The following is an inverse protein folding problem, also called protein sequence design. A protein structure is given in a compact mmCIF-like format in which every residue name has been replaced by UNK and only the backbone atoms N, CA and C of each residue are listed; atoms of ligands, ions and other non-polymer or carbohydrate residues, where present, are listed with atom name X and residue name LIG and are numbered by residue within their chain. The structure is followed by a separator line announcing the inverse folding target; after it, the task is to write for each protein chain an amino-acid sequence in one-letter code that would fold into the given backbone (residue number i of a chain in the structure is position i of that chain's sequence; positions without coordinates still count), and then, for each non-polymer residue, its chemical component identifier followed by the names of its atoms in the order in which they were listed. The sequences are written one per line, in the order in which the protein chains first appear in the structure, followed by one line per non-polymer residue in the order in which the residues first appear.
data_IF_503440025167
#
_entry.id   IF_503440025167
#
_cell.length_a   1.000
_cell.length_b   1.000
_cell.length_c   1.000
_cell.angle_alpha   90.00
_cell.angle_beta   90.00
_cell.angle_gamma   90.00
#
_symmetry.space_group_name_H-M   'P 1'
#
loop_
_entity.id
_entity.type
_entity.pdbx_description
1 polymer ?
#
# COMPACT_ATOMS: atom_id res chain seq x y z
N UNK A 1 -24.37 27.55 -16.75
CA UNK A 1 -24.60 26.68 -15.90
C UNK A 1 -23.78 26.98 -14.92
N UNK A 2 -23.96 28.23 -13.13
CA UNK A 2 -22.57 28.08 -12.53
C UNK A 2 -22.65 26.71 -11.68
N UNK A 3 -21.85 26.34 -11.60
CA UNK A 3 -20.95 25.36 -10.91
C UNK A 3 -20.22 25.81 -9.83
N UNK A 4 -21.42 26.07 -9.03
CA UNK A 4 -20.74 26.67 -7.43
C UNK A 4 -19.57 25.72 -7.15
N UNK A 5 -18.48 25.79 -6.21
CA UNK A 5 -17.33 25.15 -6.02
C UNK A 5 -18.40 24.39 -4.93
N UNK A 6 -18.16 23.29 -5.19
CA UNK A 6 -18.48 22.08 -4.08
C UNK A 6 -17.75 22.54 -2.88
N UNK A 7 -17.58 22.94 -1.81
CA UNK A 7 -17.09 23.82 -0.96
C UNK A 7 -16.95 22.39 -0.11
N UNK A 8 -16.15 21.90 0.53
CA UNK A 8 -15.82 21.27 1.54
C UNK A 8 -16.28 21.53 2.60
N UNK A 9 -17.27 21.47 3.87
CA UNK A 9 -17.63 21.38 4.85
C UNK A 9 -16.92 20.99 5.74
N UNK A 10 -16.20 22.17 6.40
CA UNK A 10 -15.15 22.01 7.57
C UNK A 10 -15.66 21.09 8.44
N UNK A 11 -17.04 20.94 9.19
CA UNK A 11 -17.89 20.00 10.21
C UNK A 11 -17.82 18.54 9.68
N UNK A 12 -18.04 18.13 8.22
CA UNK A 12 -17.81 17.26 8.10
C UNK A 12 -16.22 16.39 8.47
N UNK A 13 -16.87 15.18 8.88
CA UNK A 13 -15.88 13.97 9.15
C UNK A 13 -15.06 13.13 8.17
N UNK A 14 -13.81 13.81 7.94
CA UNK A 14 -12.64 13.35 7.18
C UNK A 14 -12.76 12.03 6.52
N UNK A 15 -12.88 11.14 7.20
CA UNK A 15 -13.38 9.42 6.43
C UNK A 15 -14.23 9.53 6.30
N UNK A 16 -15.38 9.74 6.46
CA UNK A 16 -16.60 10.01 5.38
C UNK A 16 -16.21 10.65 4.45
N UNK A 17 -16.06 11.75 4.40
CA UNK A 17 -15.41 12.28 3.25
C UNK A 17 -14.88 11.11 2.19
N UNK A 18 -13.47 11.06 2.79
CA UNK A 18 -12.85 10.22 2.41
C UNK A 18 -13.53 9.10 1.57
N UNK A 19 -14.58 8.46 2.20
CA UNK A 19 -15.18 7.13 1.95
C UNK A 19 -16.07 7.52 0.99
N UNK A 20 -16.76 8.73 0.89
CA UNK A 20 -17.52 9.11 -0.74
C UNK A 20 -17.06 9.05 -1.90
N UNK A 21 -16.06 10.04 -1.69
CA UNK A 21 -14.77 10.16 -2.86
C UNK A 21 -14.43 9.19 -3.24
N UNK A 22 -13.99 8.09 -2.51
CA UNK A 22 -13.33 6.88 -3.00
C UNK A 22 -14.28 5.65 -3.31
N UNK A 23 -15.65 5.65 -3.06
CA UNK A 23 -16.66 5.45 -3.90
C UNK A 23 -16.82 5.96 -5.31
N UNK A 24 -16.70 7.18 -5.41
CA UNK A 24 -16.99 7.81 -6.99
C UNK A 24 -15.58 7.65 -7.59
N UNK A 25 -14.11 7.34 -6.69
CA UNK A 25 -13.05 7.26 -7.77
C UNK A 25 -13.11 6.20 -8.40
N UNK A 26 -13.72 4.98 -7.68
CA UNK A 26 -13.91 3.43 -7.96
C UNK A 26 -14.77 3.43 -9.07
N UNK A 27 -15.99 4.10 -9.39
CA UNK A 27 -16.89 4.25 -10.41
C UNK A 27 -15.80 5.14 -12.04
N UNK A 28 -14.79 5.84 -11.82
CA UNK A 28 -14.69 6.44 -12.69
C UNK A 28 -13.12 6.81 -13.18
N UNK A 29 -12.26 6.35 -12.12
CA UNK A 29 -10.86 6.29 -12.43
C UNK A 29 -10.91 5.36 -13.30
N UNK A 30 -9.99 4.98 -14.42
CA UNK A 30 -9.91 3.98 -14.91
C UNK A 30 -8.51 2.64 -14.73
N UNK A 31 -8.21 3.39 -13.53
CA UNK A 31 -7.08 2.34 -13.22
C UNK A 31 -7.03 2.60 -11.75
N UNK A 32 -6.84 1.67 -10.86
CA UNK A 32 -6.15 1.69 -9.48
C UNK A 32 -6.20 2.90 -8.23
N UNK A 33 -8.02 3.23 -8.21
CA UNK A 33 -8.55 3.84 -7.80
C UNK A 33 -8.20 3.94 -6.53
N UNK A 34 -7.18 3.02 -5.76
CA UNK A 34 -6.80 2.64 -4.54
C UNK A 34 -5.50 3.08 -4.47
N UNK A 35 -4.61 3.41 -5.73
CA UNK A 35 -3.30 3.74 -5.25
C UNK A 35 -2.90 5.13 -5.19
N UNK A 36 -2.39 4.85 -3.99
CA UNK A 36 -1.78 6.25 -2.92
C UNK A 36 -0.28 6.42 -3.46
N UNK A 37 0.37 8.08 -3.51
CA UNK A 37 1.67 7.59 -3.01
C UNK A 37 2.18 7.66 -1.48
N UNK A 38 2.59 7.23 -1.00
CA UNK A 38 3.41 6.84 0.13
C UNK A 38 5.03 7.44 0.13
N UNK A 39 5.06 8.55 1.02
CA UNK A 39 6.44 9.57 1.24
C UNK A 39 7.10 8.72 2.46
N UNK A 40 7.99 8.74 2.36
CA UNK A 40 8.23 7.77 4.05
C UNK A 40 10.48 8.84 3.85
N UNK A 41 10.35 8.93 5.00
CA UNK A 41 12.23 9.27 5.55
C UNK A 41 12.67 8.62 6.02
N UNK A 42 13.73 8.36 5.15
CA UNK A 42 15.43 7.13 5.39
C UNK A 42 16.02 7.22 6.83
N UNK A 43 16.67 6.59 7.12
CA UNK A 43 17.42 6.50 8.25
C UNK A 43 18.90 8.01 7.95
N UNK A 44 19.58 8.17 7.03
CA UNK A 44 19.71 10.02 6.95
C UNK A 44 19.09 11.51 6.73
N UNK A 45 17.81 11.04 6.71
CA UNK A 45 16.94 12.34 6.68
C UNK A 45 16.17 12.40 5.57
N UNK A 46 16.41 11.44 4.46
CA UNK A 46 16.08 11.89 2.55
C UNK A 46 14.77 11.52 2.64
N UNK A 47 13.91 12.53 2.08
CA UNK A 47 12.22 12.00 1.38
C UNK A 47 12.58 11.10 0.57
N UNK A 48 11.34 9.97 0.20
CA UNK A 48 11.43 9.35 -0.58
C UNK A 48 10.19 9.05 -1.23
N UNK A 49 9.56 9.03 -2.03
CA UNK A 49 7.95 7.96 -2.66
C UNK A 49 8.05 7.59 -3.41
N UNK A 50 6.79 6.42 -3.41
CA UNK A 50 6.54 6.14 -4.65
C UNK A 50 4.76 5.45 -4.10
N UNK A 51 4.00 4.50 -4.99
CA UNK A 51 3.20 4.31 -5.48
C UNK A 51 2.83 2.75 -4.55
N UNK A 52 1.98 2.88 -3.51
CA UNK A 52 1.47 1.72 -3.06
C UNK A 52 -0.04 1.05 -3.20
N UNK A 53 -0.46 0.07 -3.27
CA UNK A 53 -2.02 0.24 -3.13
C UNK A 53 -2.26 0.24 -1.85
N UNK A 54 -3.53 1.37 -1.53
CA UNK A 54 -4.56 0.75 -0.35
C UNK A 54 -5.52 -0.34 -0.43
N UNK A 55 -5.37 -1.19 0.99
CA UNK A 55 -5.98 -2.33 0.94
C UNK A 55 -7.29 -2.54 1.99
N UNK A 56 -6.99 -1.65 2.93
CA UNK A 56 -8.53 -1.39 3.84
C UNK A 56 -8.20 -0.26 4.28
N UNK A 57 -9.47 0.27 5.23
CA UNK A 57 -9.17 1.69 5.76
C UNK A 57 -10.58 1.32 6.62
N UNK A 58 -9.93 2.39 8.01
CA UNK A 58 -11.58 2.63 9.05
C UNK A 58 -11.07 3.28 9.55
N UNK A 59 -11.91 3.88 10.87
CA UNK A 59 -11.30 4.44 12.19
C UNK A 59 -10.01 4.73 12.59
N UNK A 60 -9.18 3.02 12.36
CA UNK A 60 -8.11 2.98 12.76
C UNK A 60 -6.59 3.78 11.79
N UNK A 61 -7.24 3.53 10.62
CA UNK A 61 -6.36 4.34 9.66
C UNK A 61 -6.47 3.31 8.15
N UNK A 62 -5.40 3.80 7.09
CA UNK A 62 -5.08 3.10 6.19
C UNK A 62 -3.91 2.44 6.12
N UNK A 63 -4.76 0.78 5.66
CA UNK A 63 -3.89 -0.28 5.56
C UNK A 63 -3.16 -0.36 4.09
N UNK A 64 -2.10 -0.80 4.09
CA UNK A 64 -0.75 -1.46 2.96
C UNK A 64 -0.35 -2.07 3.31
N UNK A 65 0.58 -3.07 2.21
CA UNK A 65 1.25 -4.52 2.40
C UNK A 65 2.29 -4.21 1.64
N UNK A 66 3.53 -4.53 2.15
CA UNK A 66 4.95 -4.45 1.71
C UNK A 66 5.73 -5.32 1.84
N UNK A 67 7.15 -5.48 1.44
CA UNK A 67 8.32 -5.94 1.94
C UNK A 67 9.26 -5.19 2.45
N UNK A 68 9.23 -5.40 3.85
CA UNK A 68 9.98 -4.98 5.00
C UNK A 68 11.50 -4.75 4.81
N UNK A 69 12.06 -5.49 3.69
CA UNK A 69 13.51 -5.38 3.08
C UNK A 69 13.42 -4.29 1.93
N UNK A 70 12.76 -3.70 1.48
CA UNK A 70 12.47 -3.20 0.95
C UNK A 70 13.19 -1.86 1.55
N UNK A 71 13.43 -0.84 0.15
CA UNK A 71 13.98 0.89 0.74
C UNK A 71 12.84 1.36 1.28
N UNK A 72 11.73 0.84 1.24
CA UNK A 72 10.73 1.74 1.61
C UNK A 72 10.31 1.02 3.12
N UNK A 73 10.29 -0.10 3.10
CA UNK A 73 10.17 -0.80 4.70
C UNK A 73 11.80 -0.76 5.96
N UNK A 74 12.66 -0.73 5.11
CA UNK A 74 13.94 0.20 5.95
C UNK A 74 13.57 1.24 6.37
N UNK A 75 12.94 2.11 5.53
CA UNK A 75 12.61 3.74 5.77
C UNK A 75 11.45 3.67 7.07
N UNK A 76 10.38 2.69 7.16
CA UNK A 76 9.52 3.19 7.59
C UNK A 76 9.54 1.82 9.12
N UNK A 77 10.73 1.44 9.58
CA UNK A 77 11.56 0.83 10.58
C UNK A 77 12.06 1.47 11.18
N UNK A 78 12.83 2.93 10.69
CA UNK A 78 13.60 3.79 11.19
C UNK A 78 12.92 5.08 11.34
N UNK A 79 11.90 5.84 10.88
CA UNK A 79 11.19 6.34 11.17
C UNK A 79 9.71 6.38 10.77
N UNK A 80 9.01 6.72 11.67
CA UNK A 80 7.29 6.31 11.80
C UNK A 80 6.79 7.57 10.87
N UNK A 81 7.02 8.78 10.97
CA UNK A 81 6.67 9.96 9.78
C UNK A 81 5.88 9.60 8.34
N UNK A 82 5.04 9.54 7.71
CA UNK A 82 5.03 9.41 6.76
C UNK A 82 3.90 9.94 6.20
N UNK A 83 3.20 10.19 4.99
CA UNK A 83 2.50 10.83 4.40
C UNK A 83 1.82 10.21 3.17
N UNK A 84 0.38 10.22 3.10
CA UNK A 84 -0.39 9.52 1.70
C UNK A 84 -0.68 10.49 1.20
N UNK A 85 -1.00 10.60 -0.43
CA UNK A 85 -1.54 11.22 -1.34
C UNK A 85 -2.33 10.57 -2.34
N UNK A 86 -3.64 10.36 -2.47
CA UNK A 86 -4.10 9.99 -3.08
C UNK A 86 -4.72 10.93 -4.15
N UNK A 87 -4.70 11.22 -5.55
CA UNK A 87 -4.79 11.63 -7.28
C UNK A 87 -5.75 11.39 -8.01
N UNK A 88 -7.19 11.61 -7.35
CA UNK A 88 -7.98 10.72 -8.69
C UNK A 88 -8.69 11.87 -9.32
N UNK A 89 -7.94 11.65 -10.56
CA UNK A 89 -8.26 13.03 -12.14
C UNK A 89 -9.50 12.94 -12.26
N UNK A 90 -10.22 11.66 -12.45
CA UNK A 90 -11.69 11.96 -13.20
C UNK A 90 -12.48 12.65 -12.33
N UNK A 91 -12.65 12.82 -10.79
CA UNK A 91 -13.21 13.77 -10.53
C UNK A 91 -12.70 14.97 -9.99
N UNK A 92 -11.40 15.20 -10.34
CA UNK A 92 -10.76 16.33 -9.85
C UNK A 92 -10.82 16.55 -8.11
N UNK A 93 -10.11 15.37 -7.42
CA UNK A 93 -10.04 14.90 -6.14
C UNK A 93 -8.65 14.85 -5.92
N UNK A 94 -8.05 15.54 -4.87
CA UNK A 94 -6.81 15.00 -3.74
C UNK A 94 -7.36 14.90 -2.50
N UNK A 95 -6.11 14.04 -2.00
CA UNK A 95 -6.62 13.73 -0.27
C UNK A 95 -5.11 13.76 -0.21
N UNK A 96 -4.54 14.05 1.01
CA UNK A 96 -3.47 14.11 1.73
C UNK A 96 -3.50 13.54 2.85
N UNK A 97 -2.88 12.87 3.88
CA UNK A 97 -2.46 12.25 5.21
C UNK A 97 -1.59 12.21 5.69
N UNK A 98 -1.18 12.89 6.46
CA UNK A 98 -0.04 13.13 7.29
C UNK A 98 -0.35 12.21 8.81
N UNK A 99 0.71 11.41 9.01
CA UNK A 99 0.26 10.04 10.13
C UNK A 99 1.63 9.38 10.56
N UNK A 100 1.35 9.08 11.62
CA UNK A 100 2.47 7.63 11.90
C UNK A 100 2.10 6.58 11.66
N UNK A 101 3.38 5.76 10.65
CA UNK A 101 3.29 4.24 10.58
C UNK A 101 3.21 3.35 11.51
N UNK A 102 2.40 2.07 11.94
CA UNK A 102 2.30 1.05 12.41
C UNK A 102 2.60 -0.20 11.81
N UNK A 103 3.33 -1.56 12.33
CA UNK A 103 2.88 -2.92 11.46
C UNK A 103 1.71 -3.35 12.12
N UNK A 104 0.71 -3.92 11.30
CA UNK A 104 -0.50 -4.78 11.80
C UNK A 104 0.10 -5.91 12.56
N UNK A 105 -0.84 -6.74 13.26
CA UNK A 105 -0.54 -8.31 13.68
C UNK A 105 -0.48 -9.05 12.48
N UNK A 106 0.43 -10.40 13.02
CA UNK A 106 0.65 -11.68 12.23
C UNK A 106 -0.44 -11.97 11.56
N UNK A 107 -1.48 -12.46 12.21
CA UNK A 107 -2.67 -12.88 12.03
C UNK A 107 -3.43 -12.14 10.94
N UNK A 108 -3.48 -10.89 10.93
CA UNK A 108 -4.44 -10.45 10.12
C UNK A 108 -3.66 -9.77 8.62
N UNK A 109 -2.12 -9.64 8.92
CA UNK A 109 -1.23 -9.85 7.64
C UNK A 109 -1.40 -11.36 6.87
N UNK A 110 -1.39 -12.22 7.33
CA UNK A 110 -1.73 -13.77 7.04
C UNK A 110 -2.81 -14.14 6.35
N UNK A 111 -3.74 -13.75 7.20
CA UNK A 111 -5.46 -13.92 6.75
C UNK A 111 -5.35 -12.76 5.17
N UNK A 112 -4.61 -11.75 5.20
CA UNK A 112 -5.13 -11.06 4.17
C UNK A 112 -3.76 -11.80 2.90
N UNK A 113 -2.99 -12.15 3.21
CA UNK A 113 -1.76 -12.58 2.19
C UNK A 113 -2.54 -13.86 1.92
N UNK A 114 -3.27 -14.84 2.46
CA UNK A 114 -4.06 -16.39 2.10
C UNK A 114 -5.02 -15.47 0.60
N UNK A 115 -5.58 -14.84 1.17
CA UNK A 115 -6.27 -14.01 0.16
C UNK A 115 -6.24 -13.90 -1.26
N UNK A 116 -4.79 -13.65 -1.55
CA UNK A 116 -4.25 -13.26 -2.19
C UNK A 116 -4.01 -14.14 -3.69
N UNK A 117 -4.09 -14.00 -5.25
CA UNK A 117 -4.03 -15.14 -5.88
C UNK A 117 -2.43 -16.16 -5.92
N UNK A 118 -2.56 -17.18 -5.76
CA UNK A 118 -1.49 -17.74 -6.12
C UNK A 118 -0.08 -17.31 -6.59
N UNK A 119 -0.13 -16.88 -7.56
CA UNK A 119 0.94 -16.21 -8.63
C UNK A 119 1.78 -14.70 -7.96
N UNK A 120 0.69 -14.07 -6.99
CA UNK A 120 0.79 -12.72 -6.18
C UNK A 120 1.56 -13.67 -5.05
N UNK A 121 1.11 -14.61 -4.26
CA UNK A 121 2.13 -15.47 -3.14
C UNK A 121 3.17 -15.18 -3.58
N UNK A 122 3.67 -16.25 -4.84
CA UNK A 122 5.16 -17.03 -4.80
C UNK A 122 5.76 -15.50 -5.19
N UNK A 123 5.17 -14.73 -6.21
CA UNK A 123 5.88 -13.44 -6.55
C UNK A 123 6.09 -13.13 -4.83
N UNK A 124 5.65 -13.08 -3.78
CA UNK A 124 6.28 -12.09 -2.87
C UNK A 124 7.63 -13.23 -2.06
N UNK A 125 7.68 -14.13 -2.71
CA UNK A 125 8.92 -15.25 -2.02
C UNK A 125 9.75 -14.85 -3.28
N UNK A 126 9.30 -14.97 -4.33
CA UNK A 126 10.65 -15.12 -5.85
C UNK A 126 11.08 -13.58 -5.49
N UNK A 127 10.48 -12.20 -5.20
CA UNK A 127 10.96 -11.23 -5.60
C UNK A 127 11.86 -10.46 -4.26
N UNK A 128 13.40 -9.89 -4.45
CA UNK A 128 13.88 -9.07 -3.75
C UNK A 128 13.29 -7.86 -3.85
N UNK A 129 12.45 -7.18 -3.60
CA UNK A 129 11.99 -6.09 -3.87
C UNK A 129 13.11 -5.03 -3.62
N UNK A 130 13.29 -3.95 -4.32
CA UNK A 130 14.27 -2.83 -4.23
C UNK A 130 15.47 -3.27 -4.19
N UNK A 131 16.29 -4.25 -4.77
CA UNK A 131 17.44 -4.66 -5.36
C UNK A 131 17.47 -5.09 -6.67
N UNK A 132 18.87 -4.81 -6.86
CA UNK A 132 18.93 -4.95 -8.63
C UNK A 132 18.96 -6.35 -8.98
N UNK A 133 18.11 -6.47 -10.46
CA UNK A 133 17.66 -7.32 -11.05
C UNK A 133 18.80 -7.26 -12.65
N UNK A 134 19.52 -8.62 -12.46
CA UNK A 134 20.76 -8.51 -13.61
C UNK A 134 20.20 -8.50 -14.25
N UNK A 135 19.26 -9.75 -14.29
CA UNK A 135 18.56 -10.54 -15.62
C UNK A 135 17.19 -10.91 -15.47
N UNK A 136 16.30 -10.38 -15.95
CA UNK A 136 14.62 -11.11 -15.78
C UNK A 136 14.83 -13.00 -15.67
N UNK A 137 15.76 -13.25 -16.68
CA UNK A 137 15.47 -14.80 -16.33
C UNK A 137 15.81 -15.28 -15.09
N UNK A 138 16.69 -14.53 -13.71
CA UNK A 138 16.85 -14.72 -12.75
C UNK A 138 15.73 -14.58 -11.83
N UNK A 139 14.91 -13.67 -12.22
CA UNK A 139 13.11 -13.87 -11.35
C UNK A 139 12.67 -15.06 -11.87
N UNK A 140 12.57 -15.32 -12.98
CA UNK A 140 11.80 -16.32 -13.64
C UNK A 140 12.29 -17.73 -13.16
N UNK A 141 13.63 -17.53 -13.06
CA UNK A 141 13.90 -19.23 -11.98
C UNK A 141 13.37 -19.03 -10.50
N UNK A 142 13.78 -18.32 -10.23
CA UNK A 142 12.82 -18.00 -8.45
C UNK A 142 11.54 -18.71 -8.52
N UNK A 143 10.90 -17.63 -9.34
CA UNK A 143 9.52 -18.01 -8.98
C UNK A 143 9.28 -19.50 -9.75
N UNK A 144 9.82 -19.67 -10.52
CA UNK A 144 9.74 -21.70 -11.17
C UNK A 144 10.31 -22.50 -9.75
N UNK A 145 11.36 -21.88 -9.22
CA UNK A 145 11.98 -22.89 -8.15
C UNK A 145 10.70 -22.78 -6.77
N UNK A 146 9.79 -21.36 -6.46
CA UNK A 146 9.23 -21.42 -5.21
C UNK A 146 7.65 -22.21 -5.86
N UNK A 147 7.57 -22.40 -7.32
CA UNK A 147 6.09 -23.08 -7.95
C UNK A 147 6.31 -24.51 -7.41
N UNK A 148 7.19 -24.65 -7.74
CA UNK A 148 7.76 -26.57 -7.37
C UNK A 148 7.48 -26.55 -5.91
N UNK A 149 8.68 -25.48 -5.12
CA UNK A 149 8.35 -25.98 -3.67
C UNK A 149 7.78 -25.63 -3.06
N UNK A 150 6.62 -25.27 -3.68
CA UNK A 150 4.76 -25.00 -2.80
C UNK A 150 3.25 -25.86 -3.74
N UNK A 151 3.81 -27.06 -4.62
CA UNK A 151 3.19 -27.77 -5.33
C UNK A 151 2.03 -28.12 -4.83
N UNK A 152 1.29 -28.16 -3.13
CA UNK A 152 1.04 -28.68 -2.22
C UNK A 152 -0.42 -27.33 -2.16
N UNK A 153 -0.17 -26.42 -2.75
CA UNK A 153 -0.97 -25.15 -2.19
C UNK A 153 -0.66 -23.98 -1.41
N UNK A 154 -0.09 -24.83 -0.52
CA UNK A 154 -0.25 -23.95 1.04
C UNK A 154 1.29 -22.87 0.23
N UNK A 155 1.15 -21.87 0.47
CA UNK A 155 2.03 -20.76 0.50
C UNK A 155 2.14 -20.29 1.36
N UNK A 156 2.96 -20.20 2.67
CA UNK A 156 3.27 -19.69 3.64
C UNK A 156 3.52 -17.93 3.28
N UNK A 157 2.99 -16.90 4.09
CA UNK A 157 3.35 -15.58 3.80
C UNK A 157 5.23 -15.15 3.98
N UNK A 158 5.68 -14.77 3.59
CA UNK A 158 7.23 -14.98 4.07
C UNK A 158 7.14 -13.87 4.91
N UNK A 159 8.55 -13.89 5.80
CA UNK A 159 8.72 -13.01 7.32
C UNK A 159 8.69 -11.41 6.43
N UNK A 160 9.57 -11.61 5.59
CA UNK A 160 9.73 -9.93 5.30
C UNK A 160 8.65 -9.25 4.74
N UNK A 161 7.12 -10.28 4.55
CA UNK A 161 5.91 -9.67 3.59
C UNK A 161 4.80 -9.39 4.69
N UNK A 162 4.83 -7.92 5.22
CA UNK A 162 4.05 -7.04 6.22
C UNK A 162 2.86 -6.31 5.71
N UNK A 163 2.24 -6.09 6.61
CA UNK A 163 1.01 -5.14 6.06
C UNK A 163 1.23 -3.78 7.69
N UNK A 164 1.19 -2.68 7.25
CA UNK A 164 0.95 -1.39 7.46
C UNK A 164 0.24 -1.14 7.60
N UNK A 165 -0.49 -0.21 8.98
CA UNK A 165 -1.28 0.83 9.11
C UNK A 165 -0.88 2.35 9.67
N UNK A 166 -1.45 3.51 8.54
CA UNK A 166 -1.15 4.52 8.94
C UNK A 166 -2.01 5.36 9.73
N UNK A 167 -1.99 6.13 11.01
CA UNK A 167 -2.74 6.57 11.71
C UNK A 167 -2.61 7.84 10.96
N UNK A 168 -3.68 8.50 11.03
CA UNK A 168 -3.70 10.03 10.80
C UNK A 168 -3.17 10.85 12.18
N UNK A 169 -2.59 12.02 11.80
CA UNK A 169 -2.59 12.92 12.59
C UNK A 169 -3.96 13.73 12.72
N UNK A 170 -4.73 13.68 13.48
CA UNK A 170 -5.74 14.44 14.29
C UNK A 170 -5.61 15.87 14.29
#
# INVERSE_FOLDING_TARGET
MSTEPNLINSNQNPLDLFKDWFEEAKKTEINDPNAMNLATISSNGKPTSRIVLLKSYDNEGFVFYTNSKSKKGKALSSNLNVALNFHWKSINKQIRIEGKVYMISKDEADKYYDSRPLGSRIGAWASLQSEELKDRKILIKRVNEYEKKFQNNIVPRPPHWNGYIVKPNL
#
